data_IF_086062170097
#
_entry.id   IF_086062170097
#
_cell.length_a   1.000
_cell.length_b   1.000
_cell.length_c   1.000
_cell.angle_alpha   90.00
_cell.angle_beta   90.00
_cell.angle_gamma   90.00
#
_symmetry.space_group_name_H-M   'P 1'
#
loop_
_entity.id
_entity.type
_entity.pdbx_description
1 polymer ?
#
# COMPACT_ATOMS: atom_id res chain seq x y z
N UNK A 1 64.25 -8.98 22.23
CA UNK A 1 63.06 -9.70 21.92
C UNK A 1 62.13 -8.49 21.88
N UNK A 2 61.46 -8.16 21.19
CA UNK A 2 60.61 -6.93 20.53
C UNK A 2 59.35 -7.30 19.85
N UNK A 3 58.51 -6.78 20.35
CA UNK A 3 56.92 -7.47 19.99
C UNK A 3 56.53 -6.73 18.94
N UNK A 4 56.22 -7.15 17.60
CA UNK A 4 55.43 -6.24 16.77
C UNK A 4 54.14 -6.41 16.76
N UNK A 5 53.14 -6.09 17.31
CA UNK A 5 51.84 -5.88 17.13
C UNK A 5 51.44 -5.52 15.65
N UNK A 6 51.06 -6.37 15.28
CA UNK A 6 50.19 -5.45 13.43
C UNK A 6 48.82 -5.10 14.02
N UNK A 7 48.31 -4.39 14.17
CA UNK A 7 47.20 -3.90 13.83
C UNK A 7 46.42 -3.94 12.53
N UNK A 8 46.06 -4.63 11.60
CA UNK A 8 44.99 -4.65 10.61
C UNK A 8 43.51 -3.94 11.22
N UNK A 9 43.51 -2.26 10.42
CA UNK A 9 42.20 -2.00 10.33
C UNK A 9 41.82 -2.17 9.43
N UNK A 10 40.55 -3.61 9.34
CA UNK A 10 39.49 -3.22 8.34
C UNK A 10 38.57 -2.43 8.42
N UNK A 11 38.47 -1.20 7.41
CA UNK A 11 37.99 0.09 6.77
C UNK A 11 36.40 -0.74 6.72
N UNK A 12 35.57 -0.30 7.25
CA UNK A 12 34.17 -0.83 7.07
C UNK A 12 33.19 0.21 6.35
N UNK A 13 33.47 -0.18 4.74
CA UNK A 13 32.92 1.26 3.99
C UNK A 13 31.16 1.15 4.02
N UNK A 14 30.69 1.57 4.82
CA UNK A 14 29.07 1.56 5.02
C UNK A 14 28.49 2.07 3.68
N UNK A 15 27.97 1.46 2.82
CA UNK A 15 27.60 1.64 1.54
C UNK A 15 26.06 2.43 2.07
N UNK A 16 26.08 2.91 2.21
CA UNK A 16 24.59 3.73 2.65
C UNK A 16 23.59 3.83 1.49
N UNK A 17 22.96 2.47 1.34
CA UNK A 17 21.72 3.18 -0.20
C UNK A 17 20.21 3.73 0.85
N UNK A 18 20.67 5.02 -0.07
CA UNK A 18 19.44 5.85 0.22
C UNK A 18 18.43 5.42 -0.43
N UNK A 19 17.56 4.34 0.13
CA UNK A 19 16.04 4.32 -0.32
C UNK A 19 15.58 5.23 -0.84
N UNK A 20 15.10 5.84 -1.99
CA UNK A 20 14.23 6.90 -1.84
C UNK A 20 12.60 6.13 -1.67
N UNK A 21 12.08 6.57 -0.30
CA UNK A 21 11.10 6.51 -0.17
C UNK A 21 9.92 6.92 -0.94
N UNK A 22 8.93 5.66 -1.69
CA UNK A 22 7.95 6.40 -2.73
C UNK A 22 7.26 7.53 -1.63
N UNK A 23 6.99 8.45 -2.99
CA UNK A 23 5.85 9.89 -2.70
C UNK A 23 4.40 9.28 -2.80
N UNK A 24 3.90 9.83 -2.03
CA UNK A 24 2.60 9.43 -2.09
C UNK A 24 1.28 10.57 -1.63
N UNK A 25 0.25 10.65 -2.22
CA UNK A 25 -0.45 11.46 -2.40
C UNK A 25 -1.74 10.79 -1.78
N UNK A 26 -2.06 11.47 -0.83
CA UNK A 26 -3.34 11.35 -0.22
C UNK A 26 -4.50 12.79 -1.08
N UNK A 27 -5.50 12.16 -1.61
CA UNK A 27 -6.95 12.69 -2.29
C UNK A 27 -7.87 12.73 -2.03
N UNK A 28 -8.53 13.62 -1.34
CA UNK A 28 -10.51 13.47 -1.06
C UNK A 28 -10.93 14.78 -1.03
N UNK A 29 -11.82 15.19 -0.50
CA UNK A 29 -12.28 16.45 -0.44
C UNK A 29 -11.51 17.29 0.68
N UNK A 30 -11.91 18.26 0.90
CA UNK A 30 -11.60 19.30 1.68
C UNK A 30 -12.40 18.84 3.12
N UNK A 31 -12.69 18.15 3.42
CA UNK A 31 -13.54 17.37 4.74
C UNK A 31 -13.16 15.74 4.28
N UNK A 32 -12.24 15.37 5.62
CA UNK A 32 -12.49 14.19 5.61
C UNK A 32 -13.82 12.92 4.98
N UNK A 33 -13.59 12.06 4.45
CA UNK A 33 -15.02 11.02 4.58
C UNK A 33 -15.04 10.99 6.18
N UNK A 34 -16.67 10.65 6.27
CA UNK A 34 -17.69 10.89 7.31
C UNK A 34 -17.15 11.56 8.83
N UNK A 35 -16.20 12.97 8.35
CA UNK A 35 -15.85 13.61 9.01
C UNK A 35 -14.51 12.85 10.18
N UNK A 36 -14.02 12.03 9.48
CA UNK A 36 -12.93 11.45 10.70
C UNK A 36 -11.91 11.77 10.46
N UNK A 37 -10.68 11.54 11.32
CA UNK A 37 -9.37 11.61 10.63
C UNK A 37 -8.98 10.36 10.30
N UNK A 38 -9.18 9.30 9.94
CA UNK A 38 -9.14 8.00 10.15
C UNK A 38 -7.77 7.92 8.79
N UNK A 39 -8.37 8.72 7.55
CA UNK A 39 -7.20 8.81 6.19
C UNK A 39 -5.95 9.70 6.88
N UNK A 40 -6.31 10.65 7.31
CA UNK A 40 -5.01 11.28 7.85
C UNK A 40 -3.90 10.82 8.81
N UNK A 41 -4.55 10.00 9.74
CA UNK A 41 -4.07 9.22 11.32
C UNK A 41 -3.65 8.33 10.33
N UNK A 42 -3.84 7.74 9.17
CA UNK A 42 -3.28 6.58 9.05
C UNK A 42 -2.15 6.75 7.97
N UNK A 43 -2.49 8.23 6.80
CA UNK A 43 -0.98 8.56 6.35
C UNK A 43 -0.22 8.78 7.43
N UNK A 44 -0.02 9.49 8.30
CA UNK A 44 1.02 9.94 9.17
C UNK A 44 1.14 8.60 10.16
N UNK A 45 1.08 8.07 10.22
CA UNK A 45 1.45 6.65 10.94
C UNK A 45 2.20 5.73 9.90
N UNK A 46 2.16 5.51 8.66
CA UNK A 46 2.65 4.81 7.98
C UNK A 46 3.80 5.23 7.05
N UNK A 47 3.41 6.95 6.96
CA UNK A 47 4.54 7.51 6.21
C UNK A 47 5.19 8.39 6.87
N UNK A 48 4.54 8.91 8.05
CA UNK A 48 4.93 10.21 8.83
C UNK A 48 4.68 11.25 8.69
N UNK A 49 4.23 11.93 9.63
CA UNK A 49 3.50 13.45 9.17
C UNK A 49 4.50 14.14 8.08
N UNK A 50 3.97 14.92 7.36
CA UNK A 50 5.12 15.56 6.34
C UNK A 50 5.85 15.45 5.29
N UNK A 51 5.92 13.83 5.06
CA UNK A 51 6.20 13.09 4.58
C UNK A 51 5.15 12.76 3.15
N UNK A 52 3.74 12.93 3.14
CA UNK A 52 3.19 12.70 2.22
C UNK A 52 2.26 14.13 2.01
N UNK A 53 1.58 14.54 0.34
CA UNK A 53 1.04 15.47 0.58
C UNK A 53 -0.83 15.24 0.24
N UNK A 54 -1.12 15.70 1.00
CA UNK A 54 -2.98 15.91 1.23
C UNK A 54 -3.14 16.90 0.02
N UNK A 55 -4.04 16.17 -1.25
CA UNK A 55 -4.96 16.98 -2.70
C UNK A 55 -6.16 16.96 -1.99
N UNK A 56 -6.50 17.98 -2.85
CA UNK A 56 -8.39 17.52 -3.18
C UNK A 56 -8.94 17.10 -4.66
N UNK A 57 -9.99 16.36 -4.94
CA UNK A 57 -10.12 15.92 -6.03
C UNK A 57 -10.32 17.36 -6.92
N UNK A 58 -10.32 18.78 -6.16
CA UNK A 58 -10.33 19.80 -7.20
C UNK A 58 -9.36 20.40 -7.75
N UNK A 59 -8.41 20.22 -6.99
CA UNK A 59 -6.92 20.73 -7.54
C UNK A 59 -5.79 19.70 -7.39
N UNK A 60 -6.29 18.20 -7.38
CA UNK A 60 -5.39 16.96 -7.53
C UNK A 60 -4.18 17.32 -8.96
N UNK A 61 -5.41 17.36 -9.75
CA UNK A 61 -4.57 17.05 -11.43
C UNK A 61 -3.60 18.22 -11.74
N UNK A 62 -3.97 19.74 -11.28
CA UNK A 62 -3.47 21.32 -11.34
C UNK A 62 -1.95 21.32 -10.51
N UNK A 63 -2.29 20.09 -9.44
CA UNK A 63 -1.21 20.13 -8.58
C UNK A 63 0.10 18.93 -8.93
N UNK A 64 -0.05 18.30 -10.15
CA UNK A 64 0.92 17.40 -10.60
C UNK A 64 0.59 15.61 -9.84
N UNK A 65 -0.93 15.67 -9.56
CA UNK A 65 -0.97 14.09 -9.20
C UNK A 65 -0.10 12.90 -9.48
N UNK A 66 0.01 12.67 -10.76
CA UNK A 66 0.45 12.04 -11.62
C UNK A 66 2.14 11.87 -11.69
N UNK A 67 2.70 13.22 -10.69
CA UNK A 67 4.13 13.30 -10.59
C UNK A 67 4.60 11.95 -8.84
N UNK A 68 3.43 11.59 -8.55
CA UNK A 68 3.49 10.91 -7.15
C UNK A 68 3.93 9.62 -7.35
N UNK A 69 4.63 8.81 -6.56
CA UNK A 69 4.81 7.30 -7.11
C UNK A 69 3.86 6.68 -6.60
N UNK A 70 3.02 7.32 -5.74
CA UNK A 70 1.74 6.51 -5.30
C UNK A 70 0.73 7.47 -4.88
N UNK A 71 -0.71 6.93 -5.70
CA UNK A 71 -1.87 7.97 -4.94
C UNK A 71 -2.87 6.85 -4.64
N UNK A 72 -3.29 7.18 -3.03
CA UNK A 72 -4.51 6.93 -2.38
C UNK A 72 -5.68 8.42 -2.93
N UNK A 73 -7.02 7.98 -2.56
CA UNK A 73 -8.57 8.45 -3.40
C UNK A 73 -9.10 8.06 -2.13
N UNK A 74 -10.00 8.64 -1.61
CA UNK A 74 -11.36 8.08 -0.60
C UNK A 74 -12.61 9.09 -0.80
N UNK A 75 -13.20 8.33 -1.52
CA UNK A 75 -14.55 8.92 -1.86
C UNK A 75 -15.72 8.68 -0.81
N UNK A 76 -15.34 8.19 0.39
CA UNK A 76 -16.51 8.22 1.40
C UNK A 76 -17.63 9.26 2.26
N UNK A 77 -18.12 8.64 2.18
CA UNK A 77 -19.68 9.24 2.63
C UNK A 77 -20.02 10.65 2.17
N UNK A 78 -19.80 11.88 2.41
CA UNK A 78 -19.99 13.25 1.81
C UNK A 78 -19.29 13.11 0.84
N UNK A 79 -18.15 12.62 0.70
CA UNK A 79 -16.90 12.90 -0.77
C UNK A 79 -17.96 12.12 -1.76
N UNK A 80 -18.96 11.35 -1.89
CA UNK A 80 -19.14 10.35 -3.07
C UNK A 80 -19.14 10.73 -4.36
N UNK A 81 -20.02 12.08 -4.12
CA UNK A 81 -20.36 13.07 -5.58
C UNK A 81 -19.12 13.58 -6.10
N UNK A 82 -18.13 14.10 -5.53
CA UNK A 82 -16.99 14.77 -5.33
C UNK A 82 -15.76 13.52 -6.12
N UNK A 83 -15.46 12.30 -5.70
CA UNK A 83 -15.01 11.26 -5.91
C UNK A 83 -15.53 10.70 -7.43
N UNK A 84 -16.62 11.08 -7.54
CA UNK A 84 -17.39 10.08 -8.80
C UNK A 84 -17.23 11.03 -10.15
N UNK A 85 -17.15 12.34 -9.60
CA UNK A 85 -17.22 13.66 -11.03
C UNK A 85 -15.55 13.37 -11.16
N UNK A 86 -15.13 13.47 -10.24
CA UNK A 86 -13.48 12.68 -10.75
C UNK A 86 -12.39 11.88 -10.73
N UNK A 87 -13.02 10.27 -10.66
CA UNK A 87 -13.21 9.77 -11.50
C UNK A 87 -13.63 9.31 -12.89
N UNK A 88 -15.15 10.04 -13.07
CA UNK A 88 -15.48 9.96 -14.67
C UNK A 88 -15.13 11.17 -15.43
N UNK A 89 -14.33 12.02 -15.04
CA UNK A 89 -13.78 13.05 -15.79
C UNK A 89 -12.10 12.62 -16.17
N UNK A 90 -11.24 11.67 -15.18
CA UNK A 90 -9.90 11.26 -15.30
C UNK A 90 -9.60 9.89 -15.44
N UNK A 91 -10.32 9.40 -15.75
CA UNK A 91 -10.27 7.52 -15.58
C UNK A 91 -8.84 7.46 -16.65
N UNK A 92 -9.16 7.93 -17.76
CA UNK A 92 -7.95 7.53 -18.73
C UNK A 92 -6.87 7.88 -18.50
N UNK A 93 -6.40 9.05 -17.75
CA UNK A 93 -5.18 9.69 -16.76
C UNK A 93 -4.71 8.73 -16.19
N UNK A 94 -5.96 8.22 -15.20
CA UNK A 94 -5.81 7.54 -14.07
C UNK A 94 -5.00 6.12 -14.61
N UNK A 95 -6.01 5.06 -15.51
CA UNK A 95 -5.42 4.19 -16.63
C UNK A 95 -3.68 3.82 -16.86
N UNK A 96 -3.67 5.27 -17.78
CA UNK A 96 -2.34 5.67 -18.14
C UNK A 96 -1.45 5.97 -17.15
N UNK A 97 -1.74 6.49 -15.91
CA UNK A 97 -0.51 6.50 -15.12
C UNK A 97 -0.65 5.48 -14.02
N UNK A 98 -1.14 4.40 -14.16
CA UNK A 98 -0.85 2.80 -13.68
C UNK A 98 -0.04 1.94 -14.69
N UNK A 99 -0.35 2.25 -15.74
CA UNK A 99 -0.11 1.20 -17.19
C UNK A 99 1.76 1.52 -17.01
N UNK A 100 2.09 3.32 -16.50
CA UNK A 100 3.59 3.33 -16.87
C UNK A 100 4.40 3.03 -15.31
N UNK A 101 3.44 2.21 -14.46
CA UNK A 101 4.54 2.06 -13.15
C UNK A 101 3.89 2.39 -11.94
N UNK A 102 2.76 3.27 -11.86
CA UNK A 102 2.38 4.03 -11.01
C UNK A 102 1.09 2.95 -9.86
N UNK A 103 1.26 3.04 -8.74
CA UNK A 103 0.32 2.63 -7.62
C UNK A 103 -0.87 3.18 -7.18
N UNK A 104 -2.42 2.64 -7.24
CA UNK A 104 -3.25 3.63 -7.49
C UNK A 104 -4.06 2.54 -5.93
N UNK A 105 -4.68 3.53 -5.29
CA UNK A 105 -5.90 3.05 -4.29
C UNK A 105 -7.12 3.37 -4.45
N UNK A 106 -7.78 3.01 -5.26
CA UNK A 106 -9.24 3.83 -5.05
C UNK A 106 -10.23 3.08 -3.93
N UNK A 107 -10.50 3.51 -2.97
CA UNK A 107 -11.10 3.29 -2.40
C UNK A 107 -12.69 3.95 -2.11
N UNK A 108 -13.79 3.89 -1.63
CA UNK A 108 -14.99 4.27 -1.53
C UNK A 108 -15.98 3.75 -0.51
N UNK A 109 -16.17 4.12 0.72
CA UNK A 109 -17.21 3.41 1.52
C UNK A 109 -18.34 4.97 1.26
N UNK A 110 -19.28 4.42 0.22
CA UNK A 110 -20.25 5.90 -0.11
C UNK A 110 -21.36 6.01 0.62
N UNK A 111 -21.77 6.83 0.79
CA UNK A 111 -23.13 7.28 1.36
C UNK A 111 -24.07 7.23 0.06
N UNK A 112 -24.63 6.60 -0.32
CA UNK A 112 -25.33 7.06 -1.43
C UNK A 112 -24.74 6.56 -2.94
N UNK A 113 -25.29 6.62 -4.37
CA UNK A 113 -24.85 6.51 -5.45
C UNK A 113 -25.17 5.38 -6.17
N UNK A 114 -25.34 5.59 -7.45
CA UNK A 114 -25.71 4.11 -8.48
C UNK A 114 -25.18 3.15 -8.16
N UNK A 115 -25.52 1.99 -8.16
CA UNK A 115 -24.74 0.33 -8.42
C UNK A 115 -23.86 0.91 -9.44
N UNK A 116 -23.51 0.18 -9.40
CA UNK A 116 -22.45 -0.22 -11.12
C UNK A 116 -21.64 0.82 -11.09
N UNK A 117 -21.15 1.50 -10.20
CA UNK A 117 -20.25 3.01 -10.73
C UNK A 117 -18.60 2.37 -11.47
N UNK A 118 -18.51 2.87 -12.24
CA UNK A 118 -17.41 2.39 -13.22
C UNK A 118 -16.53 3.45 -12.74
N UNK A 119 -15.45 2.40 -11.84
CA UNK A 119 -13.90 3.10 -11.30
C UNK A 119 -12.78 3.02 -12.82
N UNK A 120 -13.27 2.63 -13.87
CA UNK A 120 -12.29 2.12 -14.98
C UNK A 120 -11.58 0.69 -14.43
N UNK A 121 -10.86 0.65 -15.51
CA UNK A 121 -10.19 -0.73 -15.68
C UNK A 121 -10.95 -2.17 -15.68
N UNK A 122 -11.95 -1.87 -16.45
CA UNK A 122 -12.86 -2.55 -16.13
C UNK A 122 -13.72 -2.88 -15.14
N UNK A 123 -13.63 -2.50 -13.65
CA UNK A 123 -14.23 -2.58 -12.31
C UNK A 123 -15.37 -1.29 -12.13
N UNK A 124 -16.07 -2.31 -11.39
CA UNK A 124 -16.81 -1.29 -10.83
C UNK A 124 -17.47 -1.31 -9.15
N UNK A 125 -18.09 -0.13 -9.04
CA UNK A 125 -18.23 -0.61 -7.61
C UNK A 125 -19.99 -0.28 -7.45
N UNK A 126 -19.94 -1.56 -6.23
CA UNK A 126 -21.94 -1.43 -6.20
C UNK A 126 -21.90 -1.46 -4.72
N UNK A 127 -22.96 -0.79 -4.04
CA UNK A 127 -23.44 -0.76 -3.05
C UNK A 127 -23.76 -1.89 -2.57
N UNK A 128 -23.44 -2.24 -1.23
CA UNK A 128 -23.63 -3.55 -0.64
C UNK A 128 -23.05 -3.87 0.51
N UNK A 129 -23.47 -3.07 1.55
CA UNK A 129 -22.28 -3.04 3.08
C UNK A 129 -22.80 -3.64 3.20
N UNK A 130 -21.59 -4.37 4.63
CA UNK A 130 -21.02 -5.62 5.15
C UNK A 130 -20.90 -5.29 6.57
N UNK A 131 -20.86 -5.64 7.78
CA UNK A 131 -20.73 -5.53 8.94
C UNK A 131 -19.65 -6.90 9.27
N UNK A 132 -19.27 -7.51 8.26
CA UNK A 132 -18.29 -8.45 8.02
C UNK A 132 -17.51 -8.77 7.25
N UNK A 133 -16.26 -8.83 7.52
CA UNK A 133 -14.92 -9.01 6.35
C UNK A 133 -14.39 -10.24 6.82
N UNK A 134 -13.28 -11.03 5.66
CA UNK A 134 -12.82 -11.90 6.13
C UNK A 134 -11.49 -11.86 5.04
N UNK A 135 -10.01 -12.73 5.20
CA UNK A 135 -9.38 -12.51 4.12
C UNK A 135 -10.13 -13.97 3.02
N UNK A 136 -9.54 -13.12 1.52
CA UNK A 136 -10.34 -13.90 0.55
C UNK A 136 -9.79 -15.31 0.56
N UNK A 137 -10.28 -16.36 -0.08
CA UNK A 137 -9.29 -17.66 -0.32
C UNK A 137 -8.40 -17.44 -1.03
N UNK A 138 -7.45 -18.23 -0.22
CA UNK A 138 -5.92 -18.51 -0.61
C UNK A 138 -4.78 -17.04 -0.27
N UNK A 139 -5.37 -16.07 0.00
CA UNK A 139 -4.80 -14.59 0.29
C UNK A 139 -4.23 -14.72 2.09
N UNK A 140 -4.19 -15.67 2.86
CA UNK A 140 -3.68 -15.69 4.34
C UNK A 140 -2.08 -14.96 4.01
N UNK A 141 -1.50 -15.36 2.89
CA UNK A 141 0.39 -15.32 3.00
C UNK A 141 0.39 -14.00 2.43
N UNK A 142 -0.72 -12.78 2.35
CA UNK A 142 -0.47 -11.32 1.46
C UNK A 142 0.06 -10.69 2.78
N UNK A 143 0.64 -9.61 2.38
CA UNK A 143 1.70 -8.84 3.72
C UNK A 143 0.69 -7.81 4.07
N UNK A 144 -0.22 -7.45 3.68
CA UNK A 144 -1.44 -6.88 4.24
C UNK A 144 -2.00 -7.25 5.35
N UNK A 145 -1.64 -8.65 5.86
CA UNK A 145 -2.45 -9.36 7.10
C UNK A 145 -1.18 -9.70 7.70
N UNK A 146 -0.16 -9.40 7.76
CA UNK A 146 0.81 -9.64 9.12
C UNK A 146 0.79 -8.83 10.56
N UNK A 147 0.37 -9.65 11.29
CA UNK A 147 -0.14 -9.30 12.11
C UNK A 147 -1.57 -9.19 12.53
N UNK A 148 -2.28 -9.26 11.84
CA UNK A 148 -3.59 -9.24 11.63
C UNK A 148 -4.61 -10.61 12.12
N UNK A 149 -5.93 -9.99 12.46
CA UNK A 149 -6.33 -11.51 12.14
C UNK A 149 -6.86 -11.88 10.83
N UNK A 150 -7.83 -12.72 10.77
CA UNK A 150 -8.28 -13.48 9.95
C UNK A 150 -9.81 -12.61 8.88
N UNK A 151 -10.41 -12.04 9.96
CA UNK A 151 -11.79 -11.86 9.87
C UNK A 151 -11.99 -10.73 11.23
N UNK A 152 -12.57 -9.99 10.28
CA UNK A 152 -12.95 -9.07 11.17
C UNK A 152 -14.69 -8.36 11.03
N UNK A 153 -15.20 -7.80 12.09
CA UNK A 153 -16.48 -7.24 12.66
C UNK A 153 -16.69 -5.35 12.84
N UNK A 154 -17.19 -5.15 12.20
CA UNK A 154 -17.53 -3.78 12.19
C UNK A 154 -18.93 -2.98 11.78
N UNK A 155 -19.49 -2.36 12.46
CA UNK A 155 -20.62 -1.54 12.02
C UNK A 155 -21.13 -1.02 10.80
N UNK A 156 -20.59 -1.96 9.59
CA UNK A 156 -20.48 -1.27 8.33
C UNK A 156 -19.18 -1.40 8.13
N UNK A 157 -18.48 -2.41 8.39
CA UNK A 157 -17.38 -2.91 7.72
C UNK A 157 -16.64 -2.16 6.11
N UNK A 158 -17.37 -2.56 5.45
CA UNK A 158 -17.73 -1.57 3.99
C UNK A 158 -19.25 -1.30 3.78
N UNK A 159 -19.18 -0.02 3.12
CA UNK A 159 -20.36 0.25 2.38
C UNK A 159 -20.69 -0.18 0.79
N UNK A 160 -19.79 -0.59 0.18
CA UNK A 160 -19.52 -1.35 -1.16
C UNK A 160 -18.78 -2.24 -1.49
N UNK A 161 -18.52 -3.15 -2.75
CA UNK A 161 -18.33 -4.34 -3.03
C UNK A 161 -17.52 -3.86 -4.52
N UNK A 162 -16.70 -4.64 -4.98
CA UNK A 162 -16.47 -4.77 -6.27
C UNK A 162 -16.32 -5.85 -7.35
N UNK A 163 -16.76 -5.65 -8.54
CA UNK A 163 -17.11 -6.55 -9.76
C UNK A 163 -16.06 -6.19 -10.62
N UNK A 164 -16.05 -7.27 -11.47
CA UNK A 164 -14.96 -6.76 -12.47
C UNK A 164 -14.20 -8.20 -12.73
N UNK A 165 -13.81 -8.56 -14.31
CA UNK A 165 -12.69 -9.69 -14.87
C UNK A 165 -11.70 -8.93 -14.27
N UNK A 166 -10.56 -10.07 -13.20
CA UNK A 166 -9.38 -9.92 -13.61
C UNK A 166 -8.94 -9.29 -11.94
N UNK A 167 -9.78 -9.04 -11.33
CA UNK A 167 -9.42 -8.95 -9.80
C UNK A 167 -8.96 -10.04 -9.07
N UNK A 168 -8.11 -9.97 -8.46
CA UNK A 168 -8.23 -10.61 -7.22
C UNK A 168 -8.21 -10.18 -6.00
N UNK A 169 -9.36 -11.03 -5.64
CA UNK A 169 -9.81 -10.89 -4.29
C UNK A 169 -8.90 -10.76 -3.08
N UNK A 170 -8.65 -9.84 -2.19
CA UNK A 170 -7.63 -9.76 -0.93
C UNK A 170 -8.98 -9.99 0.33
N UNK A 171 -9.79 -9.05 0.59
CA UNK A 171 -11.00 -8.98 1.67
C UNK A 171 -12.39 -9.49 1.27
N UNK A 172 -13.27 -10.69 1.60
CA UNK A 172 -14.18 -10.76 0.98
C UNK A 172 -15.38 -10.03 2.34
N UNK A 173 -16.50 -9.93 2.01
CA UNK A 173 -17.72 -9.76 2.95
C UNK A 173 -18.38 -11.10 3.20
N UNK A 174 -19.32 -11.04 4.30
CA UNK A 174 -20.11 -11.93 4.66
C UNK A 174 -20.46 -12.48 3.75
N UNK A 175 -20.95 -11.98 2.37
CA UNK A 175 -21.73 -12.55 1.16
C UNK A 175 -20.94 -13.23 0.15
N UNK A 176 -19.24 -13.25 0.54
CA UNK A 176 -18.27 -13.57 -0.31
C UNK A 176 -17.76 -12.62 -1.72
N UNK A 177 -18.64 -11.82 -1.58
CA UNK A 177 -18.20 -10.60 -2.48
C UNK A 177 -16.86 -9.46 -2.03
N UNK A 178 -16.12 -9.25 -2.88
CA UNK A 178 -14.41 -8.82 -2.74
C UNK A 178 -14.81 -7.16 -2.35
N UNK A 179 -14.49 -6.99 -1.16
CA UNK A 179 -14.80 -5.66 -0.66
C UNK A 179 -13.53 -5.02 -0.60
N UNK A 180 -12.46 -5.65 -0.77
CA UNK A 180 -10.84 -4.87 -1.31
C UNK A 180 -10.11 -6.22 -2.27
N UNK A 181 -9.91 -5.41 -3.08
CA UNK A 181 -9.48 -6.36 -4.21
C UNK A 181 -8.14 -5.41 -5.24
N UNK A 182 -7.22 -6.43 -5.72
CA UNK A 182 -6.39 -6.00 -6.69
C UNK A 182 -6.52 -6.28 -7.90
N UNK A 183 -5.73 -5.41 -9.03
CA UNK A 183 -4.99 -5.75 -10.14
C UNK A 183 -3.95 -5.30 -10.86
N UNK A 184 -2.99 -6.08 -11.24
CA UNK A 184 -1.97 -5.23 -12.12
C UNK A 184 -2.70 -4.95 -13.91
N UNK A 185 -1.97 -4.06 -13.58
CA UNK A 185 -2.67 -3.31 -14.80
C UNK A 185 -1.27 -2.32 -15.93
N UNK A 186 -0.78 -2.95 -17.15
CA UNK A 186 0.52 -2.30 -17.27
C UNK A 186 1.81 -2.49 -16.33
N UNK A 187 2.59 -2.00 -16.02
CA UNK A 187 3.54 -2.00 -15.34
C UNK A 187 3.00 -1.93 -13.71
N UNK A 188 2.30 -1.09 -13.54
CA UNK A 188 1.60 -0.79 -11.90
C UNK A 188 0.36 -1.41 -11.68
N UNK A 189 -0.07 -1.23 -10.61
CA UNK A 189 -1.17 -1.77 -9.71
C UNK A 189 -1.80 -0.86 -9.35
N UNK A 190 -3.07 -1.56 -9.38
CA UNK A 190 -4.37 -0.74 -8.51
C UNK A 190 -5.07 -1.58 -7.57
N UNK A 191 -5.11 -1.31 -6.19
CA UNK A 191 -6.23 -1.22 -5.49
C UNK A 191 -7.51 -0.61 -5.44
N UNK A 192 -8.08 -1.39 -5.25
CA UNK A 192 -9.86 -0.82 -5.17
C UNK A 192 -10.35 -1.47 -3.70
N UNK A 193 -11.17 -0.25 -3.00
CA UNK A 193 -12.04 -0.71 -2.11
C UNK A 193 -13.24 -0.54 -2.19
N UNK A 194 -14.07 -0.66 -0.84
CA UNK A 194 -15.54 -0.43 -0.91
C UNK A 194 -15.25 -0.32 0.87
N UNK A 195 -14.26 -0.25 1.37
CA UNK A 195 -13.97 -0.34 2.93
C UNK A 195 -13.89 1.14 3.80
N UNK A 196 -14.52 1.44 4.83
CA UNK A 196 -14.91 2.30 5.83
C UNK A 196 -13.49 2.61 6.73
N UNK A 197 -12.65 2.69 5.76
CA UNK A 197 -10.79 2.99 6.28
C UNK A 197 -11.05 4.14 7.28
N UNK A 198 -12.07 5.44 6.85
CA UNK A 198 -11.84 6.26 8.12
C UNK A 198 -12.06 6.24 9.69
N UNK A 199 -12.87 4.92 9.78
CA UNK A 199 -13.07 4.17 10.91
C UNK A 199 -11.88 3.23 11.62
N UNK A 200 -11.64 2.75 10.80
CA UNK A 200 -10.45 1.49 11.21
C UNK A 200 -9.46 1.81 12.46
N UNK A 201 -9.65 1.21 13.30
CA UNK A 201 -8.69 1.55 14.61
C UNK A 201 -9.65 3.33 14.96
N UNK A 202 -10.39 3.55 14.71
CA UNK A 202 -10.63 5.20 15.40
C UNK A 202 -11.98 4.58 16.38
N UNK A 203 -13.00 3.32 16.01
CA UNK A 203 -14.08 2.90 16.09
C UNK A 203 -13.49 1.76 17.71
N UNK A 204 -14.18 2.41 18.42
CA UNK A 204 -13.79 1.20 19.55
C UNK A 204 -14.49 0.10 19.58
N UNK A 205 -15.68 -0.51 18.68
CA UNK A 205 -16.88 -0.97 18.63
C UNK A 205 -16.14 -2.29 17.77
N UNK A 206 -15.48 -1.68 16.92
CA UNK A 206 -14.53 -2.51 16.03
C UNK A 206 -13.31 -3.67 16.05
N UNK A 207 -13.48 -4.88 15.84
CA UNK A 207 -12.29 -5.55 15.50
C UNK A 207 -10.68 -4.51 16.00
N UNK A 208 -9.86 -4.92 16.91
CA UNK A 208 -8.84 -4.23 17.37
C UNK A 208 -7.87 -3.51 16.88
N UNK A 209 -7.78 -4.98 15.58
CA UNK A 209 -6.46 -4.35 14.79
C UNK A 209 -6.53 -4.03 13.02
N UNK A 210 -8.02 -3.35 13.20
CA UNK A 210 -8.28 -2.99 12.13
C UNK A 210 -7.54 -1.53 11.52
N UNK A 211 -7.21 -1.10 12.48
CA UNK A 211 -5.74 0.33 12.36
C UNK A 211 -4.71 -0.57 11.75
N UNK A 212 -3.91 -1.51 12.26
CA UNK A 212 -2.86 -2.49 11.78
C UNK A 212 -3.29 -2.62 10.50
N UNK A 213 -4.47 -3.18 10.24
CA UNK A 213 -4.96 -3.57 8.41
C UNK A 213 -4.82 -2.53 8.07
N UNK A 214 -5.20 -1.84 8.13
CA UNK A 214 -5.54 -0.17 7.44
C UNK A 214 -4.10 0.03 7.31
N UNK A 215 -3.20 0.10 7.81
CA UNK A 215 -1.43 0.18 8.09
C UNK A 215 -1.20 -0.07 7.08
N UNK A 216 -1.24 -1.58 6.96
CA UNK A 216 -0.42 -2.12 6.03
C UNK A 216 -1.09 -2.65 4.85
N UNK A 217 -2.59 -2.14 4.15
CA UNK A 217 -2.92 -1.74 2.98
C UNK A 217 -2.54 -0.39 2.29
N UNK A 218 -2.23 0.40 3.14
CA UNK A 218 -1.28 1.82 3.04
C UNK A 218 -0.15 1.64 2.49
N UNK A 219 0.77 1.11 3.59
CA UNK A 219 2.11 0.84 3.04
C UNK A 219 2.30 -0.40 1.84
N UNK A 220 1.45 -1.15 1.65
CA UNK A 220 1.56 -2.12 0.26
C UNK A 220 1.16 -1.13 -0.65
N UNK A 221 0.47 -0.23 -1.00
CA UNK A 221 -0.01 1.17 -2.04
C UNK A 221 1.59 1.71 -2.14
N UNK A 222 2.18 2.00 -1.20
CA UNK A 222 3.33 2.80 -0.85
C UNK A 222 4.52 2.34 -1.64
N UNK A 223 4.48 0.60 -1.44
CA UNK A 223 5.65 -0.35 -1.87
C UNK A 223 5.43 -0.74 -3.17
N UNK A 224 4.56 -0.43 -3.84
CA UNK A 224 4.14 -0.96 -4.63
C UNK A 224 4.95 -0.36 -6.03
N UNK A 225 4.62 0.88 -6.02
CA UNK A 225 5.40 2.38 -6.75
C UNK A 225 6.56 1.91 -6.41
N UNK A 226 7.60 1.17 -5.86
CA UNK A 226 8.85 1.22 -5.46
C UNK A 226 9.41 -0.40 -5.48
N UNK A 227 9.13 -1.28 -6.93
CA UNK A 227 9.68 -2.58 -6.83
C UNK A 227 11.14 -2.51 -6.69
N UNK A 228 11.73 -1.84 -6.95
CA UNK A 228 13.77 -2.17 -6.30
C UNK A 228 13.66 -1.95 -4.51
N UNK A 229 12.67 -1.90 -3.99
CA UNK A 229 12.88 -2.27 -2.54
C UNK A 229 12.00 -3.66 -2.53
N UNK A 230 11.91 -4.20 -3.03
CA UNK A 230 11.55 -5.80 -3.08
C UNK A 230 12.69 -6.87 -3.11
N UNK A 231 14.01 -6.56 -3.51
CA UNK A 231 15.31 -7.14 -3.31
C UNK A 231 15.16 -7.34 -2.12
N UNK A 232 15.62 -8.18 -1.69
CA UNK A 232 15.47 -8.71 -0.24
C UNK A 232 17.35 -8.32 -0.19
N UNK A 233 17.84 -7.66 0.59
CA UNK A 233 19.09 -7.20 0.60
C UNK A 233 19.26 -8.37 1.02
N UNK A 234 20.53 -9.70 0.09
CA UNK A 234 20.88 -10.55 -0.02
C UNK A 234 21.69 -10.28 1.68
N UNK A 235 21.97 -11.13 2.77
CA UNK A 235 22.45 -10.65 3.94
C UNK A 235 23.79 -10.84 3.75
N UNK A 236 24.35 -10.06 4.24
CA UNK A 236 25.93 -9.73 4.11
C UNK A 236 26.52 -10.94 4.03
N UNK A 237 26.11 -11.98 4.99
CA UNK A 237 26.80 -13.60 5.09
C UNK A 237 26.85 -13.89 3.17
N UNK A 238 26.53 -13.33 1.80
CA UNK A 238 26.80 -14.31 1.06
C UNK A 238 28.45 -13.70 0.89
N UNK A 239 28.56 -12.54 1.04
CA UNK A 239 30.04 -11.90 1.16
C UNK A 239 30.67 -12.03 1.92
N UNK A 240 30.41 -12.48 2.90
CA UNK A 240 31.22 -12.71 3.95
C UNK A 240 31.55 -14.45 3.29
N UNK A 241 31.21 -15.51 3.09
CA UNK A 241 31.40 -16.50 2.44
C UNK A 241 32.10 -16.66 1.63
N UNK A 242 31.83 -15.43 0.33
CA UNK A 242 33.37 -15.57 -0.57
C UNK A 242 34.47 -14.82 -0.22
N UNK A 243 34.52 -13.80 0.87
CA UNK A 243 35.56 -13.36 1.62
C UNK A 243 36.59 -14.18 2.15
N UNK A 244 35.51 -15.14 3.16
CA UNK A 244 36.32 -16.18 3.77
C UNK A 244 36.55 -17.77 2.93
N UNK A 245 36.34 -17.71 1.59
CA UNK A 245 37.32 -18.55 0.87
C UNK A 245 38.15 -18.08 0.37
N UNK A 246 38.27 -16.93 -0.21
CA UNK A 246 39.73 -16.22 -0.63
C UNK A 246 40.72 -15.88 0.68
N UNK A 247 40.12 -15.44 1.79
CA UNK A 247 41.04 -15.73 3.06
C UNK A 247 41.79 -17.02 3.06
N UNK A 248 40.44 -18.29 2.87
CA UNK A 248 41.26 -19.28 3.77
C UNK A 248 42.12 -19.72 2.00
N UNK A 249 41.72 -19.64 0.94
CA UNK A 249 42.89 -19.78 -0.34
C UNK A 249 44.19 -19.31 -0.06
N UNK A 250 44.41 -17.79 0.13
CA UNK A 250 45.64 -16.88 0.49
C UNK A 250 46.52 -17.33 1.89
N UNK A 251 45.69 -17.72 2.77
CA UNK A 251 46.59 -18.96 4.17
C UNK A 251 46.88 -19.97 3.03
N UNK A 252 46.31 -20.43 2.70
CA UNK A 252 46.64 -21.94 2.54
C UNK A 252 48.17 -21.99 1.42
N UNK A 253 48.30 -20.55 0.56
CA UNK A 253 49.35 -20.43 -0.39
C UNK A 253 51.14 -20.70 0.57
N UNK A 254 50.70 -19.65 1.67
CA UNK A 254 51.42 -19.01 2.80
C UNK A 254 52.38 -20.51 3.38
N UNK A 255 51.71 -21.27 3.67
CA UNK A 255 51.83 -22.80 4.36
C UNK A 255 52.82 -23.69 3.47
N UNK A 256 52.86 -23.24 2.39
CA UNK A 256 53.32 -24.65 1.54
C UNK A 256 54.62 -23.60 0.84
N UNK A 257 55.59 -22.58 1.22
CA UNK A 257 56.55 -22.14 1.17
C UNK A 257 57.55 -22.44 2.13
#
# INVERSE_FOLDING_TARGET
MKRYLAYCFAAIAAVSITAQAATISYITDSSEPWGQAGGVNGMNQVFGAGNWTRLTFANALASGAYGYDALYLDGGAANTAGFQNFINANRAGLESYVANGGSLFLNAARWGGLNGFDLGFGVRLNNGGSSVAHIAPGQAGNAIFVGTNSSWLGSSFSHDYLTGAGLTALINDGAERAILAELSYGSGRVLFGGLTLAFFGQHGGWSADTGLLRNNILLSVGNAANPLVNDVPEPASAGLLGIALLGLYLVRRRATR
#
